data_IF_280551122297
#
_entry.id   IF_280551122297
#
_cell.length_a   1.000
_cell.length_b   1.000
_cell.length_c   1.000
_cell.angle_alpha   90.00
_cell.angle_beta   90.00
_cell.angle_gamma   90.00
#
_symmetry.space_group_name_H-M   'P 1'
#
loop_
_entity.id
_entity.type
_entity.pdbx_description
1 polymer ?
#
# COMPACT_ATOMS: atom_id res chain seq x y z
N UNK A 1 -5.57 -17.14 -11.46
CA UNK A 1 -6.14 -16.58 -10.30
C UNK A 1 -7.42 -15.67 -10.50
N UNK A 2 -7.85 -15.32 -11.73
CA UNK A 2 -9.19 -14.33 -11.58
C UNK A 2 -9.96 -15.75 -12.26
N UNK A 3 -9.40 -16.55 -12.88
CA UNK A 3 -10.72 -18.09 -13.20
C UNK A 3 -11.10 -18.62 -12.23
N UNK A 4 -9.66 -18.98 -11.02
CA UNK A 4 -9.93 -19.48 -9.84
C UNK A 4 -10.99 -18.88 -8.83
N UNK A 5 -11.33 -17.87 -9.09
CA UNK A 5 -12.27 -16.93 -8.19
C UNK A 5 -13.36 -16.81 -9.04
N UNK A 6 -13.71 -17.21 -10.22
CA UNK A 6 -15.08 -17.74 -10.62
C UNK A 6 -15.42 -15.80 -12.18
N UNK A 7 -14.39 -15.27 -12.34
CA UNK A 7 -14.27 -14.71 -13.39
C UNK A 7 -13.99 -15.27 -14.55
N UNK A 8 -15.56 -15.12 -15.84
CA UNK A 8 -15.47 -15.48 -16.71
C UNK A 8 -14.61 -14.66 -17.98
N UNK A 9 -15.06 -13.26 -17.52
CA UNK A 9 -14.35 -12.17 -18.51
C UNK A 9 -13.21 -11.95 -18.23
N UNK A 10 -12.29 -12.66 -18.68
CA UNK A 10 -10.54 -12.47 -17.78
C UNK A 10 -10.29 -11.21 -18.41
N UNK A 11 -8.89 -10.63 -17.43
CA UNK A 11 -8.37 -9.24 -18.05
C UNK A 11 -6.60 -9.22 -17.38
N UNK A 12 -6.19 -8.72 -18.21
CA UNK A 12 -4.60 -8.71 -17.96
C UNK A 12 -4.01 -8.00 -16.75
N UNK A 13 -4.98 -6.97 -15.80
CA UNK A 13 -4.94 -6.63 -14.74
C UNK A 13 -5.60 -6.85 -13.74
N UNK A 14 -5.21 -6.66 -12.28
CA UNK A 14 -5.68 -6.99 -11.35
C UNK A 14 -6.44 -5.60 -11.06
N UNK A 15 -7.96 -5.35 -11.97
CA UNK A 15 -8.44 -4.43 -11.52
C UNK A 15 -9.59 -4.15 -10.32
N UNK A 16 -10.49 -3.24 -10.54
CA UNK A 16 -12.06 -3.58 -9.72
C UNK A 16 -12.81 -4.55 -9.94
N UNK A 17 -13.17 -5.08 -10.82
CA UNK A 17 -13.45 -6.23 -10.91
C UNK A 17 -12.78 -7.65 -10.04
N UNK A 18 -11.69 -7.99 -9.93
CA UNK A 18 -11.15 -8.58 -9.00
C UNK A 18 -11.03 -8.56 -8.03
N UNK A 19 -10.71 -7.26 -7.21
CA UNK A 19 -11.11 -6.50 -6.48
C UNK A 19 -12.55 -6.85 -5.03
N UNK A 20 -13.39 -6.51 -6.40
CA UNK A 20 -14.77 -6.56 -6.07
C UNK A 20 -15.30 -8.26 -5.75
N UNK A 21 -14.69 -9.58 -6.69
CA UNK A 21 -14.71 -10.80 -6.63
C UNK A 21 -14.03 -11.48 -5.17
N UNK A 22 -12.94 -10.83 -4.87
CA UNK A 22 -12.39 -10.97 -3.81
C UNK A 22 -13.01 -10.89 -2.41
N UNK A 23 -13.44 -9.13 -2.24
CA UNK A 23 -13.77 -9.19 -1.67
C UNK A 23 -15.08 -9.33 -1.06
N UNK A 24 -16.15 -9.78 -2.20
CA UNK A 24 -17.21 -10.65 -2.14
C UNK A 24 -17.01 -11.93 -1.48
N UNK A 25 -15.72 -12.28 -1.32
CA UNK A 25 -14.82 -14.01 -0.34
C UNK A 25 -14.58 -13.23 0.08
N UNK A 26 -14.30 -12.55 1.40
CA UNK A 26 -13.63 -12.31 2.28
C UNK A 26 -11.55 -11.96 1.86
N UNK A 27 -11.46 -12.68 0.82
CA UNK A 27 -10.00 -12.59 0.62
C UNK A 27 -9.65 -14.20 0.54
N UNK A 28 -8.18 -14.52 0.53
CA UNK A 28 -7.95 -15.88 0.23
C UNK A 28 -7.64 -16.13 1.28
N UNK A 29 -8.61 -17.20 2.44
CA UNK A 29 -7.92 -17.99 3.66
C UNK A 29 -7.00 -19.47 2.90
N UNK A 30 -6.55 -20.35 4.23
CA UNK A 30 -6.08 -21.15 4.20
C UNK A 30 -7.12 -22.31 4.14
N UNK A 31 -8.18 -22.21 4.09
CA UNK A 31 -9.33 -23.11 3.62
C UNK A 31 -9.76 -23.07 2.58
N UNK A 32 -8.99 -21.94 1.38
CA UNK A 32 -9.83 -22.06 0.04
C UNK A 32 -8.63 -23.27 -0.97
N UNK A 33 -9.09 -23.17 -2.38
CA UNK A 33 -8.64 -24.27 -3.03
C UNK A 33 -7.28 -24.11 -2.94
N UNK A 34 -6.72 -25.61 -3.02
CA UNK A 34 -5.63 -25.87 -3.50
C UNK A 34 -4.38 -24.79 -4.49
N UNK A 35 -5.59 -24.54 -5.82
CA UNK A 35 -4.98 -23.73 -6.44
C UNK A 35 -4.60 -22.12 -6.36
N UNK A 36 -5.35 -21.24 -5.15
CA UNK A 36 -5.51 -20.59 -4.99
C UNK A 36 -4.43 -20.06 -3.87
N UNK A 37 -4.08 -20.78 -2.92
CA UNK A 37 -3.33 -21.45 -1.83
C UNK A 37 -1.62 -21.39 -2.44
N UNK A 38 -1.40 -22.20 -3.73
CA UNK A 38 -0.63 -22.31 -4.31
C UNK A 38 -0.11 -20.77 -5.20
N UNK A 39 -0.83 -20.56 -5.78
CA UNK A 39 -0.55 -19.04 -6.52
C UNK A 39 -0.31 -17.89 -5.45
N UNK A 40 -0.56 -17.84 -4.33
CA UNK A 40 -0.28 -17.22 -3.14
C UNK A 40 0.98 -17.32 -3.10
N UNK A 41 1.23 -18.71 -3.10
CA UNK A 41 2.94 -19.15 -2.46
C UNK A 41 3.56 -18.76 -3.09
N UNK A 42 3.26 -19.10 -4.69
CA UNK A 42 4.27 -19.05 -5.55
C UNK A 42 4.36 -16.86 -5.87
N UNK A 43 3.55 -16.28 -5.67
CA UNK A 43 3.96 -14.56 -5.47
C UNK A 43 4.52 -14.36 -4.55
N UNK A 44 4.69 -15.37 -3.32
CA UNK A 44 5.60 -14.91 -2.19
C UNK A 44 7.40 -14.97 -2.65
N UNK A 45 7.06 -16.81 -3.27
CA UNK A 45 8.01 -17.05 -3.88
C UNK A 45 9.09 -16.25 -4.89
N UNK A 46 8.31 -15.54 -5.74
CA UNK A 46 8.67 -14.40 -6.65
C UNK A 46 9.34 -13.05 -6.18
N UNK A 47 8.44 -12.76 -4.79
CA UNK A 47 9.00 -11.81 -3.58
C UNK A 47 10.40 -11.99 -2.92
N UNK A 48 10.70 -13.20 -3.36
CA UNK A 48 11.81 -13.95 -2.67
C UNK A 48 11.69 -14.61 -1.17
N UNK A 49 10.57 -14.21 -0.76
CA UNK A 49 10.56 -14.64 0.52
C UNK A 49 10.05 -16.72 0.40
N UNK A 50 10.79 -17.13 1.27
CA UNK A 50 10.25 -19.04 0.95
C UNK A 50 9.16 -18.96 1.81
N UNK A 51 7.83 -19.59 1.09
CA UNK A 51 6.68 -20.47 2.17
C UNK A 51 6.63 -21.64 2.56
N UNK A 52 7.91 -22.12 2.72
CA UNK A 52 7.90 -23.50 3.42
C UNK A 52 7.17 -24.54 2.58
N UNK A 53 6.47 -24.17 1.74
CA UNK A 53 5.54 -25.09 0.43
C UNK A 53 6.19 -26.21 -0.11
N UNK A 54 6.56 -27.62 0.72
CA UNK A 54 7.23 -28.40 -0.11
C UNK A 54 6.82 -28.72 -1.64
N UNK A 55 7.45 -28.54 -2.56
CA UNK A 55 6.71 -29.05 -4.00
C UNK A 55 5.89 -30.45 -4.05
N UNK A 56 6.45 -31.05 -2.86
CA UNK A 56 5.57 -32.57 -2.66
C UNK A 56 4.21 -32.66 -2.03
N UNK A 57 3.50 -31.32 -1.48
CA UNK A 57 2.27 -31.52 -1.09
C UNK A 57 1.62 -29.85 -1.40
N UNK A 58 1.02 -29.49 -2.85
CA UNK A 58 0.64 -28.07 -2.71
C UNK A 58 -0.45 -28.48 -2.32
N UNK A 59 -0.92 -27.23 -2.01
CA UNK A 59 -2.05 -26.77 -1.15
C UNK A 59 -2.02 -26.44 0.00
N UNK A 60 -0.80 -26.67 0.66
CA UNK A 60 -0.58 -26.54 2.27
C UNK A 60 -0.42 -25.24 2.37
N UNK A 61 -0.70 -24.43 2.86
CA UNK A 61 -0.13 -23.26 4.12
C UNK A 61 0.49 -23.66 5.13
N UNK A 62 1.97 -24.35 5.36
CA UNK A 62 2.39 -24.88 6.34
C UNK A 62 3.27 -23.80 6.51
N UNK A 63 3.40 -22.26 6.24
CA UNK A 63 4.18 -21.22 6.69
C UNK A 63 3.10 -20.42 7.35
N UNK A 64 2.63 -19.96 8.46
CA UNK A 64 2.09 -19.04 8.88
C UNK A 64 2.94 -17.77 9.10
N UNK A 65 4.14 -18.11 8.94
CA UNK A 65 5.57 -17.20 9.15
C UNK A 65 5.64 -16.56 8.26
N UNK A 66 5.78 -16.67 7.15
CA UNK A 66 6.10 -15.98 5.82
C UNK A 66 4.71 -14.69 5.53
N UNK A 67 3.27 -15.27 5.67
CA UNK A 67 2.45 -13.86 5.41
C UNK A 67 2.59 -13.00 7.25
N UNK A 68 3.21 -13.59 8.04
CA UNK A 68 3.74 -12.45 8.93
C UNK A 68 4.69 -11.46 8.98
N UNK A 69 5.67 -12.27 8.15
CA UNK A 69 6.97 -11.35 8.08
C UNK A 69 6.65 -10.53 6.60
N UNK A 70 6.12 -10.80 6.09
CA UNK A 70 5.65 -9.91 4.73
C UNK A 70 5.01 -8.65 5.10
N UNK A 71 3.87 -9.31 6.10
CA UNK A 71 2.67 -8.33 6.30
C UNK A 71 3.58 -7.10 7.65
N UNK A 72 4.37 -7.70 8.16
CA UNK A 72 5.17 -6.84 9.60
C UNK A 72 6.31 -5.86 8.84
N UNK A 73 7.24 -6.66 8.03
CA UNK A 73 8.28 -5.79 7.03
C UNK A 73 7.80 -5.14 6.30
N UNK A 74 6.44 -5.03 5.66
CA UNK A 74 5.73 -4.26 4.55
C UNK A 74 5.16 -3.40 5.24
N UNK A 75 4.77 -3.01 6.82
CA UNK A 75 3.80 -2.18 7.65
C UNK A 75 2.30 -2.22 7.17
N UNK A 76 2.10 -3.79 7.31
CA UNK A 76 0.09 -3.86 6.49
C UNK A 76 -0.22 -3.93 7.60
N UNK A 77 -0.71 -3.01 8.50
CA UNK A 77 -1.17 -3.32 9.46
C UNK A 77 -2.85 -3.37 9.12
N UNK A 78 -3.20 -4.72 10.46
CA UNK A 78 -4.39 -5.06 10.04
C UNK A 78 -5.30 -6.33 9.19
N UNK A 79 -3.86 -6.99 8.26
CA UNK A 79 -4.75 -8.25 8.19
C UNK A 79 -4.19 -9.26 9.09
N UNK A 80 -5.10 -10.35 8.85
CA UNK A 80 -5.19 -11.56 10.02
C UNK A 80 -4.26 -12.47 8.77
N UNK A 81 -3.32 -13.00 9.52
CA UNK A 81 -2.29 -13.82 8.87
C UNK A 81 -2.87 -15.12 8.04
N UNK A 82 -3.95 -15.93 8.69
CA UNK A 82 -5.03 -16.70 7.91
C UNK A 82 -5.85 -16.01 6.81
N UNK A 83 -5.89 -14.66 6.73
CA UNK A 83 -6.69 -14.59 5.66
C UNK A 83 -6.27 -13.12 4.90
N UNK A 84 -5.54 -13.16 3.22
CA UNK A 84 -5.01 -12.37 3.01
C UNK A 84 -6.39 -11.45 2.37
N UNK A 85 -6.35 -9.74 2.84
CA UNK A 85 -7.92 -9.25 2.09
C UNK A 85 -7.15 -8.72 0.45
N UNK A 86 -8.00 -8.16 0.10
CA UNK A 86 -8.20 -8.30 -1.35
C UNK A 86 -7.12 -7.03 -2.13
N UNK A 87 -6.96 -5.93 -0.97
CA UNK A 87 -6.14 -5.25 -1.21
C UNK A 87 -4.27 -5.29 -1.08
N UNK A 88 -3.99 -6.53 0.04
CA UNK A 88 -3.12 -7.49 0.40
C UNK A 88 -2.75 -7.97 -0.87
N UNK A 89 -3.48 -8.94 -1.19
CA UNK A 89 -2.82 -9.95 -2.66
C UNK A 89 -2.77 -8.99 -3.72
N UNK A 90 -3.65 -7.98 -3.93
CA UNK A 90 -3.56 -6.93 -5.42
C UNK A 90 -1.95 -6.35 -4.74
N UNK A 91 -1.58 -6.24 -3.31
CA UNK A 91 -0.01 -5.31 -3.54
C UNK A 91 0.71 -6.62 -3.83
N UNK A 92 0.80 -8.00 -3.30
CA UNK A 92 1.42 -9.25 -3.48
C UNK A 92 1.84 -9.57 -4.70
N UNK A 93 0.29 -9.59 -5.31
CA UNK A 93 0.69 -9.83 -7.12
C UNK A 93 1.34 -8.83 -7.83
N UNK A 94 1.11 -7.45 -7.34
CA UNK A 94 1.70 -6.61 -7.91
C UNK A 94 3.32 -6.52 -8.32
N UNK A 95 3.73 -6.27 -9.54
CA UNK A 95 5.00 -6.46 -9.75
C UNK A 95 6.15 -5.92 -9.01
N UNK A 96 5.45 -4.43 -8.74
CA UNK A 96 6.17 -3.40 -7.97
C UNK A 96 7.05 -3.51 -6.37
N UNK A 97 6.73 -4.39 -5.49
CA UNK A 97 7.30 -4.82 -4.25
C UNK A 97 8.78 -5.56 -4.53
N UNK A 98 9.66 -5.05 -4.26
CA UNK A 98 10.61 -5.07 -4.53
C UNK A 98 11.94 -5.46 -3.23
N UNK A 99 12.38 -6.47 -3.30
CA UNK A 99 13.39 -6.82 -1.59
C UNK A 99 14.22 -5.07 -1.44
N UNK A 100 14.48 -5.20 -0.52
CA UNK A 100 14.84 -3.62 -0.23
C UNK A 100 16.49 -3.87 -0.75
N UNK A 101 16.45 -2.26 -1.54
CA UNK A 101 17.70 -2.08 -1.70
C UNK A 101 18.19 -1.41 -0.24
N UNK A 102 19.40 -1.89 -0.51
CA UNK A 102 20.61 -1.90 0.58
C UNK A 102 20.64 -0.17 1.24
N UNK A 103 20.40 0.73 0.30
CA UNK A 103 20.37 2.12 0.12
C UNK A 103 19.32 3.40 0.04
N UNK A 104 17.92 2.49 1.23
CA UNK A 104 16.98 2.92 1.15
C UNK A 104 16.62 4.19 2.24
N UNK A 105 16.16 5.25 1.84
CA UNK A 105 15.98 6.44 3.19
C UNK A 105 15.15 5.96 3.82
N UNK A 106 15.53 5.66 5.33
CA UNK A 106 14.78 4.89 5.55
C UNK A 106 13.20 6.18 6.43
N UNK A 107 13.46 7.43 6.17
CA UNK A 107 12.26 8.53 6.63
C UNK A 107 11.52 8.67 5.38
N UNK A 108 11.46 8.53 4.16
CA UNK A 108 10.40 7.35 3.21
C UNK A 108 9.89 6.54 3.58
N UNK A 109 10.50 5.58 3.71
CA UNK A 109 10.09 3.89 4.25
C UNK A 109 8.64 4.41 5.01
N UNK A 110 8.91 5.29 6.61
CA UNK A 110 8.44 5.58 7.20
C UNK A 110 6.76 6.19 6.89
N UNK A 111 7.07 7.45 6.24
CA UNK A 111 5.88 8.01 5.24
C UNK A 111 5.14 6.82 4.48
N UNK A 112 5.63 5.99 3.65
CA UNK A 112 5.20 5.28 3.00
C UNK A 112 4.07 4.19 3.80
N UNK A 113 4.74 3.40 5.03
CA UNK A 113 4.11 2.69 5.94
C UNK A 113 3.14 3.57 6.59
N UNK A 114 3.29 4.63 6.63
CA UNK A 114 2.32 5.67 7.64
C UNK A 114 1.11 5.42 6.79
N UNK A 115 1.46 5.96 5.24
CA UNK A 115 0.35 6.55 4.47
C UNK A 115 -0.80 4.81 4.32
N UNK A 116 0.11 4.01 4.08
CA UNK A 116 -0.42 2.63 4.25
C UNK A 116 -1.16 2.10 5.38
N UNK A 117 -0.69 2.27 6.82
CA UNK A 117 -1.33 2.37 7.48
C UNK A 117 -3.12 3.24 7.88
N UNK A 118 -2.76 4.19 7.23
CA UNK A 118 -3.88 5.21 7.99
C UNK A 118 -5.04 5.27 6.74
N UNK A 119 -4.98 5.07 5.32
CA UNK A 119 -5.45 5.30 4.33
C UNK A 119 -5.64 3.97 3.75
N UNK A 120 -5.81 3.00 4.09
CA UNK A 120 -5.99 1.27 3.55
C UNK A 120 -7.44 1.38 3.56
N UNK A 121 -8.45 2.26 4.23
CA UNK A 121 -9.98 1.94 4.24
C UNK A 121 -10.78 2.58 2.83
N UNK A 122 -9.91 3.68 2.57
CA UNK A 122 -10.21 4.24 0.91
C UNK A 122 -10.08 3.32 0.06
N UNK A 123 -11.87 2.99 -0.38
CA UNK A 123 -11.70 2.34 -1.44
C UNK A 123 -10.90 2.13 -2.79
N UNK A 124 -10.13 3.25 -3.22
CA UNK A 124 -9.42 3.71 -4.20
C UNK A 124 -7.88 3.79 -3.91
N UNK A 125 -7.62 3.44 -2.51
CA UNK A 125 -6.59 3.42 -2.07
C UNK A 125 -5.64 2.08 -2.25
N UNK A 126 -4.73 2.21 -2.88
CA UNK A 126 -3.98 0.59 -3.08
C UNK A 126 -3.16 0.97 -2.24
N UNK A 127 -2.42 -0.24 -1.75
CA UNK A 127 -1.22 -0.99 -0.98
C UNK A 127 -0.12 -0.14 -1.50
N UNK A 128 1.02 0.31 -1.54
CA UNK A 128 2.31 0.93 -1.77
C UNK A 128 3.28 0.48 -1.55
N UNK A 129 4.14 0.17 -2.40
CA UNK A 129 5.68 -0.48 -1.63
C UNK A 129 5.99 0.76 -0.69
N UNK A 130 6.97 -0.02 0.20
CA UNK A 130 7.64 0.58 1.57
C UNK A 130 9.78 0.40 1.12
N UNK A 131 9.46 0.95 -0.34
CA UNK A 131 10.55 0.88 -1.01
C UNK A 131 11.58 2.22 -0.99
N UNK A 132 11.32 2.85 -0.66
CA UNK A 132 12.17 4.49 -0.58
C UNK A 132 11.72 5.39 -1.33
N UNK A 133 11.75 4.77 -3.27
CA UNK A 133 12.00 5.68 -4.71
C UNK A 133 10.12 5.84 -3.97
N UNK A 134 9.88 7.03 -4.80
CA UNK A 134 8.16 7.80 -4.73
C UNK A 134 8.01 7.25 -6.07
N UNK A 135 7.30 6.13 -6.63
CA UNK A 135 6.48 6.03 -7.76
C UNK A 135 5.12 6.56 -8.03
N UNK A 136 5.14 6.49 -9.25
CA UNK A 136 3.77 6.27 -9.85
C UNK A 136 2.39 6.50 -8.98
N UNK A 137 2.43 5.27 -8.32
CA UNK A 137 1.25 4.73 -6.82
C UNK A 137 1.33 5.32 -5.99
N UNK A 138 2.85 5.42 -5.66
CA UNK A 138 2.87 5.83 -4.06
C UNK A 138 2.92 7.87 -4.50
N UNK A 139 2.57 8.66 -6.19
CA UNK A 139 2.08 9.90 -6.11
C UNK A 139 0.30 9.79 -5.84
N UNK A 140 -0.11 8.95 -6.38
CA UNK A 140 -1.36 8.93 -6.41
C UNK A 140 -2.04 8.37 -5.06
N UNK A 141 -1.64 8.00 -4.40
CA UNK A 141 -1.48 7.28 -3.01
C UNK A 141 -1.59 8.70 -2.02
N UNK A 142 -0.66 9.56 -2.26
CA UNK A 142 -0.75 10.79 -1.82
C UNK A 142 -1.97 11.97 -2.18
N UNK A 143 -2.05 12.22 -3.26
CA UNK A 143 -3.26 12.57 -3.92
C UNK A 143 -4.65 12.09 -3.28
N UNK A 144 -4.63 10.84 -2.96
CA UNK A 144 -6.23 10.20 -2.43
C UNK A 144 -6.01 10.46 -1.04
N UNK A 145 -4.57 10.80 0.10
CA UNK A 145 -4.84 10.79 1.35
C UNK A 145 -5.25 12.04 1.60
N UNK A 146 -5.08 13.29 0.27
CA UNK A 146 -5.43 14.36 0.69
C UNK A 146 -6.71 14.90 0.39
N UNK A 147 -7.19 13.92 -0.82
CA UNK A 147 -8.75 14.24 -0.71
C UNK A 147 -9.86 13.38 0.48
N UNK A 148 -9.05 11.79 1.09
CA UNK A 148 -9.71 11.90 2.27
C UNK A 148 -9.70 13.35 3.32
N UNK A 149 -8.25 13.35 3.42
CA UNK A 149 -8.95 15.07 4.48
C UNK A 149 -9.54 15.80 4.31
N UNK A 150 -9.74 16.26 2.95
CA UNK A 150 -10.66 17.32 2.57
C UNK A 150 -12.71 16.55 2.65
N UNK A 151 -12.36 15.29 3.31
CA UNK A 151 -13.92 14.47 3.31
C UNK A 151 -14.48 14.77 1.76
N UNK A 152 -14.10 14.00 1.03
CA UNK A 152 -14.54 13.77 -0.15
C UNK A 152 -15.06 12.75 -0.38
N UNK A 153 -16.43 12.08 -0.54
CA UNK A 153 -16.82 10.72 -0.78
C UNK A 153 -16.02 10.02 -1.52
N UNK A 154 -15.67 8.65 -1.80
CA UNK A 154 -15.07 7.54 -2.27
C UNK A 154 -15.10 7.52 -3.52
N UNK A 155 -16.42 8.33 -3.80
CA UNK A 155 -16.75 8.43 -5.96
C UNK A 155 -15.63 9.30 -6.26
N UNK A 156 -15.26 10.78 -5.79
CA UNK A 156 -14.68 11.81 -5.72
C UNK A 156 -12.65 11.66 -5.41
N UNK A 157 -12.72 10.74 -4.94
CA UNK A 157 -11.46 10.50 -4.41
C UNK A 157 -10.71 9.64 -5.53
N UNK A 158 -10.14 10.47 -6.87
CA UNK A 158 -9.58 9.64 -7.84
C UNK A 158 -7.99 10.03 -7.63
N UNK A 159 -7.53 10.21 -6.67
CA UNK A 159 -6.25 10.03 -6.60
C UNK A 159 -5.42 11.29 -7.84
N UNK A 160 -6.29 12.00 -7.90
CA UNK A 160 -5.95 13.15 -9.75
C UNK A 160 -5.49 14.26 -8.86
N UNK A 161 -4.16 15.22 -9.17
CA UNK A 161 -4.38 16.87 -9.17
C UNK A 161 -5.64 17.65 -9.85
N UNK A 162 -6.25 18.51 -8.95
CA UNK A 162 -7.47 19.14 -9.54
C UNK A 162 -7.69 20.09 -8.94
N UNK A 163 -8.47 21.18 -9.68
CA UNK A 163 -9.05 22.72 -9.20
C UNK A 163 -9.74 22.30 -7.14
N UNK A 164 -9.92 21.19 -7.23
CA UNK A 164 -10.21 20.90 -5.92
C UNK A 164 -9.44 20.97 -4.72
N UNK A 165 -8.27 20.29 -4.78
CA UNK A 165 -7.45 19.94 -4.45
C UNK A 165 -6.19 21.35 -4.35
N UNK A 166 -6.25 21.62 -5.50
CA UNK A 166 -5.94 23.27 -5.56
C UNK A 166 -6.41 24.27 -4.66
N UNK A 167 -7.76 24.53 -4.53
CA UNK A 167 -8.45 25.27 -3.66
C UNK A 167 -8.39 25.00 -1.96
N UNK A 168 -8.60 23.50 -1.87
CA UNK A 168 -8.29 23.25 -0.39
C UNK A 168 -6.99 23.33 0.28
N UNK A 169 -6.26 23.09 -0.34
CA UNK A 169 -4.51 23.56 -0.09
C UNK A 169 -4.47 25.35 -0.12
N UNK A 170 -4.97 26.02 -1.17
CA UNK A 170 -4.77 27.41 -1.09
C UNK A 170 -5.54 28.10 0.32
N UNK A 171 -6.69 27.23 0.76
CA UNK A 171 -7.35 27.83 1.92
C UNK A 171 -7.22 27.53 3.34
N UNK A 172 -5.90 26.20 3.29
CA UNK A 172 -5.23 25.38 4.45
C UNK A 172 -4.38 25.99 4.43
N UNK A 173 -3.69 26.93 4.67
CA UNK A 173 -2.26 27.86 5.61
C UNK A 173 -2.04 27.03 6.60
N UNK A 174 -0.65 25.95 6.31
CA UNK A 174 -0.08 25.59 7.57
C UNK A 174 0.72 26.44 8.24
N UNK A 175 0.69 26.20 9.59
CA UNK A 175 1.77 27.73 10.26
C UNK A 175 2.23 26.07 11.09
N UNK A 176 3.85 27.11 11.28
CA UNK A 176 4.88 25.93 12.27
C UNK A 176 3.97 25.48 13.49
N UNK A 177 4.48 23.97 14.01
CA UNK A 177 3.42 23.73 15.78
C UNK A 177 2.07 23.19 14.99
N UNK A 178 1.18 23.46 13.98
CA UNK A 178 0.19 22.39 13.62
C UNK A 178 0.60 21.20 13.42
N UNK A 179 0.16 20.35 14.40
CA UNK A 179 -0.42 18.70 14.11
C UNK A 179 -1.48 18.70 13.73
N UNK A 180 -1.90 18.37 12.30
CA UNK A 180 -3.11 17.39 11.39
C UNK A 180 -2.45 16.84 10.71
N UNK A 181 -2.74 15.94 10.29
CA UNK A 181 -2.52 14.99 9.10
C UNK A 181 -2.22 15.36 8.12
N UNK A 182 -2.78 16.45 7.62
CA UNK A 182 -2.27 17.29 6.46
C UNK A 182 -0.91 17.98 6.37
N UNK A 183 -0.34 18.30 7.66
CA UNK A 183 1.38 18.14 8.21
C UNK A 183 1.77 16.97 7.66
N UNK A 184 1.47 16.06 8.19
CA UNK A 184 2.00 15.09 7.74
C UNK A 184 2.49 14.14 6.62
N UNK A 185 1.17 15.00 5.63
CA UNK A 185 0.99 14.15 4.31
C UNK A 185 2.41 15.57 4.20
N UNK A 186 2.31 16.54 3.96
CA UNK A 186 2.68 17.72 3.32
C UNK A 186 4.61 17.72 3.55
N UNK A 187 4.87 17.27 4.80
CA UNK A 187 6.39 16.68 5.59
C UNK A 187 6.62 15.98 4.68
N UNK A 188 5.68 14.27 4.25
CA UNK A 188 5.74 13.26 3.98
C UNK A 188 6.42 13.39 2.31
N UNK A 189 5.34 14.33 1.97
CA UNK A 189 5.50 14.95 0.17
C UNK A 189 6.46 16.10 -0.09
N UNK A 190 7.32 16.82 0.81
CA UNK A 190 8.67 17.35 0.49
C UNK A 190 9.93 16.11 0.75
N UNK A 191 9.85 15.48 1.81
CA UNK A 191 10.32 13.96 1.82
C UNK A 191 10.66 13.20 -0.01
N UNK A 192 9.57 12.90 -0.22
CA UNK A 192 9.79 12.22 -0.92
C UNK A 192 10.32 13.20 -2.69
N UNK A 193 9.81 14.58 -2.13
CA UNK A 193 10.50 15.19 -3.50
C UNK A 193 12.10 15.34 -3.56
N UNK A 194 12.61 14.85 -2.43
CA UNK A 194 13.77 15.32 -1.72
C UNK A 194 14.07 17.26 -1.37
N UNK A 195 13.08 17.53 -1.13
CA UNK A 195 13.12 19.04 -0.80
C UNK A 195 13.94 19.23 0.31
N UNK A 196 14.91 19.81 -0.03
CA UNK A 196 15.80 20.16 1.46
C UNK A 196 15.39 21.18 2.38
N UNK A 197 15.46 21.23 3.66
CA UNK A 197 15.08 22.78 4.43
C UNK A 197 15.65 23.85 3.76
N UNK A 198 15.60 25.02 4.48
CA UNK A 198 16.15 25.82 4.02
C UNK A 198 17.16 26.12 4.72
N UNK A 199 17.99 25.64 5.88
CA UNK A 199 18.75 25.50 7.70
C UNK A 199 19.85 24.33 6.58
N UNK A 200 20.70 23.89 6.86
CA UNK A 200 21.55 22.79 6.73
C UNK A 200 21.32 21.89 5.38
N UNK A 201 20.56 22.31 4.88
CA UNK A 201 21.00 21.22 3.24
C UNK A 201 20.38 19.46 3.58
N UNK A 202 20.48 18.90 5.11
CA UNK A 202 19.48 18.10 5.13
C UNK A 202 17.79 17.61 4.65
N UNK A 203 17.44 16.88 4.73
CA UNK A 203 15.96 16.42 4.19
C UNK A 203 14.99 16.73 5.51
N UNK A 204 13.92 17.04 5.72
CA UNK A 204 13.26 17.07 6.45
C UNK A 204 13.03 15.58 7.47
N UNK A 205 12.28 16.10 8.32
CA UNK A 205 12.26 14.65 9.10
C UNK A 205 11.00 14.36 9.43
N UNK A 206 10.93 12.68 8.95
CA UNK A 206 9.05 12.74 9.11
C UNK A 206 8.38 12.56 11.03
N UNK A 207 7.55 13.84 11.06
CA UNK A 207 7.44 13.72 12.40
C UNK A 207 6.06 13.86 12.39
N UNK A 208 5.36 13.93 13.43
CA UNK A 208 3.88 14.22 13.72
C UNK A 208 3.82 15.91 13.95
N UNK A 209 4.55 16.62 13.46
CA UNK A 209 4.65 18.16 13.84
C UNK A 209 5.71 18.79 12.52
N UNK A 210 4.86 19.98 12.21
CA UNK A 210 5.11 20.72 11.11
C UNK A 210 6.72 21.40 11.73
N UNK A 211 7.51 21.23 11.61
CA UNK A 211 9.02 22.05 12.41
C UNK A 211 9.30 22.89 10.85
#
# INVERSE_FOLDING_TARGET
>A
MQLEIGIDALSDNFGPQTLSALDARSGIGDSDCDDLVQIVQYAFYCKGYDTGGNRRQPGRRDDQGCNTDVCERQHWKGTDVKTLKPKVLKALLAWTLTRFSLEVNEVTRKFQSWLNSRYLAIENFCIIPVDGPFSREGQKALYLAIQSEMRLNDDHATGSFGSLIETFIRSHSLGVGVSRPLAQILTGAMICQCVKTAVGGDLFQFADRFD
#
